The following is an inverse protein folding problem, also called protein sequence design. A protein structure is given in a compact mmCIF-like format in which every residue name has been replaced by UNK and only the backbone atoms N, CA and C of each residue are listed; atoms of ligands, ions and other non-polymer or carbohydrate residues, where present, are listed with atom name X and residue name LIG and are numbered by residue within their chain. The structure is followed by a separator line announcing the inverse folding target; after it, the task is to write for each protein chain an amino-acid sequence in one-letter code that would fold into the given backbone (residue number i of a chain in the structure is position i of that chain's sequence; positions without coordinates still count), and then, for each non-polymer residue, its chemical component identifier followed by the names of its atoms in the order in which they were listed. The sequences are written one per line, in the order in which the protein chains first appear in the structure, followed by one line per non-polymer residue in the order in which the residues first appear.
data_IF_020611353169
#
_entry.id   IF_020611353169
#
_cell.length_a   1.000
_cell.length_b   1.000
_cell.length_c   1.000
_cell.angle_alpha   90.00
_cell.angle_beta   90.00
_cell.angle_gamma   90.00
#
_symmetry.space_group_name_H-M   'P 1'
#
loop_
_entity.id
_entity.type
_entity.pdbx_description
1 polymer ?
#
# COMPACT_ATOMS: atom_id res chain seq x y z
N UNK A 1 -68.33 -25.73 -18.38
CA UNK A 1 -67.35 -26.06 -17.97
C UNK A 1 -66.20 -25.56 -18.20
N UNK A 2 -65.59 -24.25 -17.69
CA UNK A 2 -64.36 -23.61 -17.91
C UNK A 2 -63.37 -23.60 -16.89
N UNK A 3 -62.61 -24.54 -17.10
CA UNK A 3 -61.18 -24.46 -16.23
C UNK A 3 -60.02 -23.69 -16.43
N UNK A 4 -60.14 -22.71 -15.47
CA UNK A 4 -58.45 -21.89 -15.59
C UNK A 4 -57.74 -22.39 -14.95
N UNK A 5 -56.51 -22.30 -15.42
CA UNK A 5 -55.20 -23.30 -14.86
C UNK A 5 -54.68 -21.57 -13.86
N UNK A 6 -54.55 -21.84 -12.86
CA UNK A 6 -53.90 -20.87 -11.49
C UNK A 6 -52.55 -21.56 -11.98
N UNK A 7 -51.72 -20.79 -12.79
CA UNK A 7 -50.52 -20.65 -12.37
C UNK A 7 -49.96 -20.27 -11.17
N UNK A 8 -49.17 -21.16 -10.25
CA UNK A 8 -48.52 -21.24 -9.07
C UNK A 8 -47.25 -20.61 -8.90
N UNK A 9 -47.23 -19.36 -9.28
CA UNK A 9 -46.00 -18.51 -9.38
C UNK A 9 -44.95 -18.51 -8.05
N UNK A 10 -45.98 -18.42 -6.65
CA UNK A 10 -45.24 -19.24 -5.49
C UNK A 10 -44.40 -20.12 -5.19
N UNK A 11 -44.59 -21.31 -6.25
CA UNK A 11 -43.31 -22.29 -5.78
C UNK A 11 -41.83 -22.15 -6.28
N UNK A 12 -41.48 -21.10 -6.65
CA UNK A 12 -40.13 -20.74 -7.57
C UNK A 12 -39.72 -19.48 -6.50
N UNK A 13 -40.23 -18.92 -5.39
CA UNK A 13 -40.18 -17.41 -4.88
C UNK A 13 -38.68 -18.17 -3.90
N UNK A 14 -38.73 -19.21 -3.24
CA UNK A 14 -37.08 -19.74 -2.96
C UNK A 14 -36.15 -19.81 -3.45
N UNK A 15 -36.37 -20.23 -5.06
CA UNK A 15 -34.89 -20.88 -5.31
C UNK A 15 -34.32 -19.39 -6.07
N UNK A 16 -35.32 -18.10 -6.21
CA UNK A 16 -34.84 -17.03 -6.68
C UNK A 16 -34.02 -16.17 -5.36
N UNK A 17 -34.37 -16.59 -4.19
CA UNK A 17 -33.69 -16.02 -3.30
C UNK A 17 -32.64 -16.63 -2.88
N UNK A 18 -32.23 -17.73 -3.04
CA UNK A 18 -30.91 -18.69 -2.64
C UNK A 18 -29.82 -18.03 -4.09
N UNK A 19 -30.54 -17.27 -4.97
CA UNK A 19 -29.68 -17.70 -6.03
C UNK A 19 -29.47 -15.97 -6.18
N UNK A 20 -29.78 -14.94 -5.08
CA UNK A 20 -29.39 -14.09 -4.54
C UNK A 20 -28.58 -13.62 -3.69
N UNK A 21 -28.41 -14.81 -3.06
CA UNK A 21 -27.62 -15.26 -2.30
C UNK A 21 -26.29 -15.40 -2.29
N UNK A 22 -25.76 -16.42 -3.85
CA UNK A 22 -24.24 -17.00 -4.46
C UNK A 22 -24.13 -15.18 -4.79
N UNK A 23 -25.06 -14.23 -4.86
CA UNK A 23 -24.27 -13.30 -6.02
C UNK A 23 -23.07 -12.19 -5.02
N UNK A 24 -23.38 -12.65 -4.06
CA UNK A 24 -22.39 -11.76 -2.50
C UNK A 24 -21.17 -12.39 -3.01
N UNK A 25 -20.59 -13.29 -3.07
CA UNK A 25 -19.10 -13.44 -2.82
C UNK A 25 -17.83 -13.47 -3.36
N UNK A 26 -18.40 -12.81 -4.46
CA UNK A 26 -17.49 -12.06 -5.04
C UNK A 26 -16.70 -11.19 -4.18
N UNK A 27 -16.51 -11.42 -2.86
CA UNK A 27 -15.05 -10.68 -2.41
C UNK A 27 -14.25 -10.18 -3.27
N UNK A 28 -14.36 -9.53 -3.90
CA UNK A 28 -13.04 -8.17 -4.77
C UNK A 28 -11.72 -8.26 -3.50
N UNK A 29 -10.67 -8.77 -4.20
CA UNK A 29 -9.39 -8.75 -3.33
C UNK A 29 -9.64 -7.15 -3.33
N UNK A 30 -9.75 -6.41 -2.14
CA UNK A 30 -9.69 -5.09 -1.69
C UNK A 30 -8.19 -4.84 -2.11
N UNK A 31 -7.53 -4.25 -3.08
CA UNK A 31 -6.88 -4.17 -3.28
C UNK A 31 -5.34 -3.51 -2.24
N UNK A 32 -4.85 -3.74 -1.55
CA UNK A 32 -3.83 -3.58 -0.44
C UNK A 32 -3.92 -1.86 -0.71
N UNK A 33 -4.32 -1.19 -0.03
CA UNK A 33 -4.06 0.30 -0.08
C UNK A 33 -2.51 0.33 -0.81
N UNK A 34 -2.38 1.25 -2.38
CA UNK A 34 -1.37 1.18 -3.56
C UNK A 34 -0.31 1.71 -2.33
N UNK A 35 -0.47 2.67 -1.47
CA UNK A 35 0.27 3.18 -0.69
C UNK A 35 1.55 2.21 -0.09
N UNK A 36 2.35 1.70 0.15
CA UNK A 36 3.15 1.00 1.03
C UNK A 36 4.16 2.76 2.21
N UNK A 37 4.05 2.21 3.76
CA UNK A 37 4.73 3.36 4.13
C UNK A 37 5.81 2.71 5.10
N UNK A 38 7.08 3.66 5.68
CA UNK A 38 8.03 3.29 6.07
C UNK A 38 8.35 4.50 7.07
N UNK A 39 8.85 3.97 8.05
CA UNK A 39 8.86 5.06 9.27
C UNK A 39 8.44 5.20 10.43
N UNK A 40 9.12 5.95 11.33
CA UNK A 40 10.57 6.75 11.58
C UNK A 40 11.81 5.53 11.49
N UNK A 41 12.46 6.12 10.03
CA UNK A 41 13.89 5.76 9.95
C UNK A 41 14.82 6.64 10.42
N UNK A 42 15.57 6.00 11.19
CA UNK A 42 16.60 6.93 11.65
C UNK A 42 18.11 6.80 10.53
N UNK A 43 18.38 7.92 10.35
CA UNK A 43 19.54 8.26 9.39
C UNK A 43 20.63 8.85 9.92
N UNK A 44 21.77 7.26 10.02
CA UNK A 44 23.18 8.18 10.56
C UNK A 44 24.40 7.20 10.14
N UNK A 45 25.52 8.20 9.96
CA UNK A 45 26.65 7.05 9.17
C UNK A 45 26.70 5.39 9.32
N UNK A 46 26.44 4.95 10.13
CA UNK A 46 26.16 3.66 10.75
C UNK A 46 25.26 2.48 9.68
N UNK A 47 23.89 3.48 9.42
CA UNK A 47 23.04 2.63 8.24
C UNK A 47 24.19 2.77 6.60
N UNK A 48 25.24 3.36 6.58
CA UNK A 48 26.07 3.34 5.35
C UNK A 48 26.53 1.88 5.35
N UNK A 49 27.08 1.65 4.15
CA UNK A 49 27.63 0.29 3.93
C UNK A 49 28.72 0.63 2.97
N UNK A 50 30.03 0.62 3.02
CA UNK A 50 30.34 0.18 4.55
C UNK A 50 29.96 1.84 5.38
N UNK A 51 30.32 1.65 6.76
CA UNK A 51 29.77 2.66 7.83
C UNK A 51 30.95 3.92 7.35
N UNK A 52 30.27 5.11 7.58
CA UNK A 52 30.48 6.30 7.46
C UNK A 52 31.10 7.03 8.66
N UNK A 53 32.10 7.86 9.48
CA UNK A 53 32.20 8.41 10.82
C UNK A 53 31.55 9.88 9.98
N UNK A 54 30.21 9.90 10.45
CA UNK A 54 29.92 11.58 10.49
C UNK A 54 28.79 11.90 11.73
N UNK A 55 28.90 13.13 12.19
CA UNK A 55 27.79 13.41 13.03
C UNK A 55 26.62 13.85 12.74
N UNK A 56 26.38 14.07 11.47
CA UNK A 56 25.18 14.49 10.95
C UNK A 56 24.12 13.56 10.87
N UNK A 57 22.65 13.41 11.57
CA UNK A 57 21.99 12.65 11.66
C UNK A 57 20.23 12.67 11.47
N UNK A 58 19.48 12.24 11.25
CA UNK A 58 18.13 12.49 10.69
C UNK A 58 17.25 11.44 10.85
N UNK A 59 15.86 11.78 10.86
CA UNK A 59 14.38 10.72 10.84
C UNK A 59 13.81 11.41 9.29
N UNK A 60 13.24 9.93 8.60
CA UNK A 60 13.23 9.92 7.25
C UNK A 60 11.41 9.09 7.63
N UNK A 61 10.15 9.95 7.49
CA UNK A 61 8.98 8.90 6.33
C UNK A 61 9.14 9.05 5.48
N UNK A 62 8.76 7.41 5.06
CA UNK A 62 8.66 7.30 3.71
C UNK A 62 7.14 6.95 2.92
N UNK A 63 6.65 7.35 1.75
CA UNK A 63 5.89 6.73 1.45
C UNK A 63 6.14 5.66 -0.32
N UNK A 64 5.41 4.85 -1.00
CA UNK A 64 5.60 4.29 -2.00
C UNK A 64 4.35 4.01 -2.66
N UNK A 65 3.72 4.83 -3.74
CA UNK A 65 2.65 4.61 -4.20
C UNK A 65 3.09 3.51 -5.87
N UNK A 66 2.49 2.15 -5.09
CA UNK A 66 3.16 1.41 -6.42
C UNK A 66 2.29 1.75 -7.41
N UNK A 67 0.84 2.84 -7.55
CA UNK A 67 0.64 2.71 -9.08
C UNK A 67 1.03 4.00 -9.33
N UNK A 68 1.29 4.82 -9.24
CA UNK A 68 2.31 6.02 -9.54
C UNK A 68 3.47 5.79 -9.77
N UNK A 69 3.61 4.69 -9.12
CA UNK A 69 5.94 4.76 -8.66
C UNK A 69 6.54 5.47 -8.74
N UNK A 70 5.89 6.33 -7.49
CA UNK A 70 6.21 7.60 -6.62
C UNK A 70 6.39 7.22 -5.44
N UNK A 71 7.50 7.71 -5.16
CA UNK A 71 8.34 8.14 -3.62
C UNK A 71 7.88 9.34 -3.02
N UNK A 72 7.23 9.13 -2.08
CA UNK A 72 7.20 10.51 -1.44
C UNK A 72 7.87 10.59 0.61
N UNK A 73 8.53 11.62 0.47
CA UNK A 73 9.14 11.45 1.78
C UNK A 73 9.75 13.00 2.60
N UNK A 74 9.29 12.87 3.83
CA UNK A 74 9.60 13.80 4.57
C UNK A 74 10.97 13.38 5.51
N UNK A 75 12.20 14.68 5.61
CA UNK A 75 13.30 14.26 6.43
C UNK A 75 13.28 15.07 7.41
N UNK A 76 13.78 14.72 8.59
CA UNK A 76 14.57 16.44 9.12
C UNK A 76 15.68 15.73 9.84
N UNK A 77 16.89 16.34 9.56
CA UNK A 77 18.24 16.19 10.14
C UNK A 77 18.67 17.33 10.78
N UNK A 78 19.86 17.09 11.29
CA UNK A 78 20.98 17.81 11.33
C UNK A 78 22.34 17.65 11.09
N UNK A 79 22.61 18.91 10.42
CA UNK A 79 23.89 18.83 10.29
C UNK A 79 25.15 18.61 11.16
N UNK A 80 26.35 17.75 11.24
CA UNK A 80 27.22 18.37 11.98
C UNK A 80 28.01 19.82 11.58
N UNK A 81 28.91 19.90 12.97
CA UNK A 81 29.92 21.34 12.95
C UNK A 81 30.54 20.69 11.56
N UNK A 82 30.51 21.81 10.58
CA UNK A 82 31.64 22.29 9.34
C UNK A 82 31.27 21.67 8.46
N UNK A 83 29.64 21.06 7.92
CA UNK A 83 29.24 20.19 7.02
C UNK A 83 28.61 21.02 6.27
N UNK A 84 28.24 21.32 5.24
CA UNK A 84 27.99 21.96 3.86
C UNK A 84 26.55 21.00 3.56
N UNK A 85 25.48 20.93 2.94
CA UNK A 85 24.29 20.32 2.27
C UNK A 85 24.86 20.19 1.01
N UNK A 86 25.63 19.18 0.18
CA UNK A 86 26.24 18.90 -0.73
C UNK A 86 25.22 18.18 -1.66
N UNK A 87 24.57 17.09 -1.32
CA UNK A 87 23.58 16.47 -2.61
C UNK A 87 22.42 15.57 -1.31
N UNK A 88 21.45 15.04 -1.55
CA UNK A 88 20.31 13.83 -1.37
C UNK A 88 20.83 13.18 -2.28
N UNK A 89 20.95 11.92 -2.34
CA UNK A 89 20.79 11.02 -3.51
C UNK A 89 20.55 9.42 -2.86
N UNK A 90 19.21 8.78 -3.49
CA UNK A 90 19.29 6.86 -3.15
C UNK A 90 19.85 6.20 -3.49
N UNK A 91 20.42 4.95 -2.65
CA UNK A 91 21.08 3.70 -3.20
C UNK A 91 19.52 3.22 -3.61
N UNK A 92 20.13 2.22 -4.62
CA UNK A 92 19.35 1.28 -5.04
C UNK A 92 19.27 -0.07 -3.80
N UNK A 93 18.48 -0.51 -4.26
CA UNK A 93 18.13 -1.87 -3.48
C UNK A 93 19.39 -2.98 -3.83
N UNK A 94 20.04 -3.78 -3.07
CA UNK A 94 21.04 -4.93 -3.77
C UNK A 94 20.13 -5.84 -4.11
N UNK A 95 19.04 -6.26 -3.77
CA UNK A 95 17.79 -6.94 -4.61
C UNK A 95 17.39 -6.66 -5.67
N UNK A 96 17.64 -5.33 -6.63
CA UNK A 96 17.16 -4.73 -7.26
C UNK A 96 15.14 -4.07 -6.58
N UNK A 97 15.30 -3.04 -7.27
CA UNK A 97 13.91 -2.28 -7.23
C UNK A 97 13.04 -3.39 -8.19
N UNK A 98 11.90 -3.47 -8.47
CA UNK A 98 11.45 -4.51 -9.20
C UNK A 98 10.82 -3.58 -10.45
#
# INVERSE_FOLDING_TARGET
MKIKPQLRLRKFAPLLLVAILFVQVGCDEAAAPGILQAGPIQMNGANHVPAVATTGSGVATVSYDRQKKTISYTINWVLGTGSITTLMHFHGSPTGSP
#
